data_IF_009189750391
#
_entry.id   IF_009189750391
#
_cell.length_a   1.000
_cell.length_b   1.000
_cell.length_c   1.000
_cell.angle_alpha   90.00
_cell.angle_beta   90.00
_cell.angle_gamma   90.00
#
_symmetry.space_group_name_H-M   'P 1'
#
loop_
_entity.id
_entity.type
_entity.pdbx_description
1 polymer ?
#
# COMPACT_ATOMS: atom_id res chain seq x y z
N UNK A 1 1.62 11.39 -11.88
CA UNK A 1 0.48 10.77 -11.05
C UNK A 1 -0.12 11.65 -10.12
N UNK A 2 -1.33 11.88 -9.89
CA UNK A 2 -1.96 13.01 -8.45
C UNK A 2 -3.12 11.46 -7.68
N UNK A 3 -2.71 12.20 -6.70
CA UNK A 3 -3.53 11.11 -5.57
C UNK A 3 -4.76 11.14 -5.84
N UNK A 4 -5.33 9.95 -5.94
CA UNK A 4 -6.72 9.59 -6.22
C UNK A 4 -7.81 10.41 -5.30
N UNK A 5 -7.37 9.96 -3.35
CA UNK A 5 -8.44 10.57 -2.70
C UNK A 5 -8.11 11.71 -2.49
N UNK A 6 -6.86 12.26 -2.95
CA UNK A 6 -6.76 13.48 -2.77
C UNK A 6 -7.82 14.29 -4.14
N UNK A 7 -8.02 14.32 -4.91
CA UNK A 7 -8.93 14.67 -6.03
C UNK A 7 -10.38 14.77 -5.92
N UNK A 8 -10.87 13.89 -4.46
CA UNK A 8 -12.59 14.06 -4.05
C UNK A 8 -12.34 15.22 -3.65
N UNK A 9 -11.32 15.90 -3.34
CA UNK A 9 -11.35 17.59 -2.08
C UNK A 9 -10.92 18.61 -3.56
N UNK A 10 -11.51 19.76 -3.75
CA UNK A 10 -11.16 20.98 -4.85
C UNK A 10 -9.71 21.49 -3.91
N UNK A 11 -8.66 21.99 -4.88
CA UNK A 11 -7.24 22.42 -4.34
C UNK A 11 -6.65 21.71 -3.41
N UNK A 12 -6.65 20.14 -3.53
CA UNK A 12 -6.10 19.73 -2.28
C UNK A 12 -5.27 18.29 -3.31
N UNK A 13 -4.90 18.77 -4.68
CA UNK A 13 -4.32 18.00 -5.48
C UNK A 13 -3.00 17.29 -4.88
N UNK A 14 -2.27 16.40 -4.35
CA UNK A 14 -1.14 15.93 -3.73
C UNK A 14 -0.65 14.87 -4.82
N UNK A 15 0.71 15.07 -5.48
CA UNK A 15 1.61 14.06 -5.56
C UNK A 15 1.22 12.90 -5.54
N UNK A 16 1.21 11.91 -6.69
CA UNK A 16 1.02 10.15 -5.73
C UNK A 16 2.22 9.69 -5.75
N UNK A 17 3.27 9.35 -4.45
CA UNK A 17 4.07 8.63 -4.29
C UNK A 17 4.46 7.31 -3.90
N UNK A 18 3.46 6.66 -4.21
CA UNK A 18 3.19 5.39 -4.24
C UNK A 18 1.62 4.27 -5.05
N UNK A 19 1.74 3.55 -5.12
CA UNK A 19 0.46 2.52 -5.87
C UNK A 19 0.12 1.45 -4.76
N UNK A 20 -1.36 1.66 -4.79
CA UNK A 20 -1.92 0.86 -3.92
C UNK A 20 -1.78 -0.92 -4.56
N UNK A 21 -1.47 -1.74 -3.85
CA UNK A 21 -1.17 -2.82 -4.55
C UNK A 21 -2.69 -3.37 -4.43
N UNK A 22 -3.62 -2.82 -3.97
CA UNK A 22 -4.80 -3.72 -4.00
C UNK A 22 -5.56 -3.54 -4.89
N UNK A 23 -5.60 -2.46 -5.36
CA UNK A 23 -7.20 -1.47 -6.41
C UNK A 23 -6.02 -0.57 -7.30
N UNK A 24 -4.51 -0.58 -7.50
CA UNK A 24 -4.05 0.24 -8.57
C UNK A 24 -3.83 1.48 -8.34
N UNK A 25 -5.17 2.39 -7.04
CA UNK A 25 -4.91 3.95 -7.05
C UNK A 25 -3.43 4.57 -6.81
N UNK A 26 -3.31 5.26 -7.35
CA UNK A 26 -2.23 6.28 -7.11
C UNK A 26 -2.32 6.90 -5.67
N UNK A 27 -1.34 6.83 -4.63
CA UNK A 27 -1.88 7.39 -3.24
C UNK A 27 -0.40 8.71 -2.73
N UNK A 28 -0.93 9.71 -2.14
CA UNK A 28 0.25 10.79 -1.81
C UNK A 28 0.76 10.39 -0.10
N UNK A 29 1.25 10.80 0.43
CA UNK A 29 1.76 10.23 1.79
C UNK A 29 1.18 9.94 2.87
N UNK A 30 0.03 11.08 2.37
CA UNK A 30 -1.25 11.12 3.28
C UNK A 30 -2.34 9.99 3.43
N UNK A 31 -2.44 9.66 1.74
CA UNK A 31 -3.47 8.51 1.42
C UNK A 31 -2.71 7.16 1.90
N UNK A 32 -1.63 7.33 1.89
CA UNK A 32 -0.44 5.63 1.71
C UNK A 32 -0.60 4.93 3.01
N UNK A 33 -1.04 4.13 2.96
CA UNK A 33 -0.42 2.92 4.38
C UNK A 33 0.54 1.99 3.83
N UNK A 34 1.47 2.09 5.05
CA UNK A 34 2.93 1.13 4.60
C UNK A 34 2.54 -0.06 5.75
N UNK A 35 2.41 -1.10 5.58
CA UNK A 35 2.46 -2.72 6.07
C UNK A 35 3.75 -2.92 5.39
N UNK A 36 3.86 -3.90 6.58
CA UNK A 36 5.18 -5.58 6.29
C UNK A 36 4.64 -6.29 6.65
N UNK A 37 4.81 -6.73 5.42
CA UNK A 37 4.05 -8.74 5.52
C UNK A 37 5.39 -8.68 5.59
N UNK A 38 5.43 -10.19 6.87
CA UNK A 38 6.48 -10.91 6.39
C UNK A 38 6.55 -11.46 5.29
N UNK A 39 7.56 -11.38 4.70
CA UNK A 39 7.89 -12.13 3.15
C UNK A 39 8.13 -13.25 3.28
N UNK A 40 7.02 -14.08 3.19
CA UNK A 40 7.43 -15.70 3.04
C UNK A 40 7.45 -15.78 1.63
N UNK A 41 8.98 -16.81 1.36
CA UNK A 41 9.57 -17.16 0.44
C UNK A 41 8.88 -18.73 0.68
N UNK A 42 8.00 -19.37 -0.33
CA UNK A 42 8.48 -20.90 -0.65
C UNK A 42 9.56 -21.09 -1.12
N UNK A 43 10.82 -21.64 -0.55
CA UNK A 43 12.04 -22.14 -0.94
C UNK A 43 12.15 -23.47 -0.78
N UNK A 44 11.86 -24.12 -1.28
CA UNK A 44 11.78 -26.03 -1.30
C UNK A 44 11.38 -26.30 -0.11
N UNK A 45 11.54 -27.50 0.65
CA UNK A 45 10.46 -28.28 1.38
C UNK A 45 10.65 -27.57 3.11
N UNK A 46 10.83 -26.03 3.14
CA UNK A 46 10.81 -25.24 4.10
C UNK A 46 10.18 -23.94 4.26
N UNK A 47 9.86 -23.39 5.18
CA UNK A 47 9.66 -21.89 5.26
C UNK A 47 10.83 -21.22 5.49
N UNK A 48 11.35 -20.54 4.51
CA UNK A 48 11.90 -19.17 4.83
C UNK A 48 11.27 -18.06 4.74
N UNK A 49 11.52 -17.42 6.24
CA UNK A 49 10.95 -15.96 6.23
C UNK A 49 12.42 -15.14 5.57
N UNK A 50 12.40 -14.00 4.76
CA UNK A 50 13.29 -13.16 4.69
C UNK A 50 13.49 -12.23 5.84
N UNK A 51 14.51 -12.00 6.71
CA UNK A 51 14.77 -11.43 7.42
C UNK A 51 14.49 -9.55 7.02
N UNK A 52 14.01 -9.17 5.97
CA UNK A 52 13.71 -8.40 5.71
C UNK A 52 12.20 -8.44 4.87
N UNK A 53 10.84 -7.89 5.61
CA UNK A 53 9.69 -7.99 4.83
C UNK A 53 9.28 -7.04 4.10
N UNK A 54 8.93 -7.27 2.85
CA UNK A 54 8.73 -6.47 1.88
C UNK A 54 7.43 -5.34 2.51
N UNK A 55 7.76 -3.91 2.26
CA UNK A 55 6.86 -3.22 1.85
C UNK A 55 6.09 -3.47 1.65
N UNK A 56 4.51 -3.08 1.59
CA UNK A 56 3.44 -3.25 1.08
C UNK A 56 2.68 -1.80 1.54
N UNK A 57 2.00 -0.97 0.01
CA UNK A 57 1.61 0.81 0.13
C UNK A 57 -0.06 -0.25 -0.09
N UNK A 58 -0.55 0.36 0.83
CA UNK A 58 -2.35 0.17 0.39
C UNK A 58 -3.26 1.66 0.80
N UNK A 59 -4.08 1.89 -0.23
CA UNK A 59 -4.91 3.67 0.34
C UNK A 59 -5.36 3.06 1.34
N UNK A 60 -6.26 4.46 1.60
CA UNK A 60 -7.39 4.09 3.19
C UNK A 60 -8.72 3.27 3.06
N UNK A 61 -8.66 3.57 2.12
CA UNK A 61 -9.96 2.46 1.60
C UNK A 61 -10.05 0.97 1.58
N UNK A 62 -8.65 0.35 1.01
CA UNK A 62 -8.57 -1.03 1.16
C UNK A 62 -8.16 -1.55 2.22
N UNK A 63 -7.56 -0.40 3.07
CA UNK A 63 -7.01 -0.99 4.45
C UNK A 63 -7.99 -1.15 5.13
N UNK A 64 -8.93 0.00 5.41
CA UNK A 64 -10.08 -0.26 6.12
C UNK A 64 -10.96 -1.55 6.09
N UNK A 65 -10.86 -1.98 4.70
CA UNK A 65 -11.94 -3.18 4.32
C UNK A 65 -10.76 -4.16 4.94
N UNK A 66 -9.37 -4.34 5.11
CA UNK A 66 -8.56 -5.58 5.48
C UNK A 66 -8.95 -5.71 7.08
N UNK A 67 -9.23 -5.06 7.54
CA UNK A 67 -8.69 -4.72 8.97
C UNK A 67 -10.77 -4.26 9.52
N UNK A 68 -11.69 -4.61 9.21
CA UNK A 68 -12.92 -5.01 9.44
C UNK A 68 -13.25 -6.55 9.34
#
# INVERSE_FOLDING_TARGET
MQCYDCSDRPGTAAPAVGVCIRCGAGVCRAHAHESHAPAYAIVGAGRATHERPARHLTCGACRTAETS
#
